data_IF_727949419172
#
_entry.id   IF_727949419172
#
_cell.length_a   1.000
_cell.length_b   1.000
_cell.length_c   1.000
_cell.angle_alpha   90.00
_cell.angle_beta   90.00
_cell.angle_gamma   90.00
#
_symmetry.space_group_name_H-M   'P 1'
#
loop_
_entity.id
_entity.type
_entity.pdbx_description
1 polymer ?
#
# COMPACT_ATOMS: atom_id res chain seq x y z
N UNK A 1 28.26 -8.95 -2.45
CA UNK A 1 27.10 -9.68 -2.94
C UNK A 1 26.37 -8.79 -3.48
N UNK A 2 25.62 -8.73 -4.76
CA UNK A 2 24.56 -7.61 -5.02
C UNK A 2 23.16 -8.67 -4.64
N UNK A 3 22.01 -7.97 -4.01
CA UNK A 3 21.28 -8.79 -3.43
C UNK A 3 20.01 -8.66 -4.53
N UNK A 4 19.85 -10.48 -4.60
CA UNK A 4 18.84 -10.66 -5.87
C UNK A 4 17.70 -10.10 -5.20
N UNK A 5 17.04 -9.63 -6.59
CA UNK A 5 15.97 -8.34 -6.45
C UNK A 5 14.59 -9.59 -6.65
N UNK A 6 13.64 -9.84 -5.35
CA UNK A 6 13.05 -10.80 -5.33
C UNK A 6 11.94 -10.37 -6.67
N UNK A 7 11.94 -11.45 -7.81
CA UNK A 7 11.18 -11.95 -8.87
C UNK A 7 9.71 -11.55 -8.86
N UNK A 8 8.96 -11.28 -7.81
CA UNK A 8 7.84 -10.82 -7.87
C UNK A 8 7.71 -9.54 -7.78
N UNK A 9 8.77 -9.20 -6.86
CA UNK A 9 8.75 -7.45 -7.00
C UNK A 9 9.25 -7.04 -8.19
N UNK A 10 9.92 -7.31 -8.86
CA UNK A 10 10.40 -7.11 -10.23
C UNK A 10 9.13 -7.05 -11.42
N UNK A 11 7.91 -8.24 -11.17
CA UNK A 11 6.70 -8.25 -12.02
C UNK A 11 5.85 -7.17 -11.39
N UNK A 12 6.12 -6.74 -9.74
CA UNK A 12 5.10 -5.49 -9.52
C UNK A 12 5.41 -4.04 -9.96
N UNK A 13 6.94 -4.01 -9.68
CA UNK A 13 7.85 -2.61 -10.23
C UNK A 13 7.45 -2.38 -11.68
N UNK A 14 7.34 -4.07 -12.69
CA UNK A 14 6.94 -4.11 -13.76
C UNK A 14 5.71 -3.49 -14.47
N UNK A 15 4.29 -4.04 -13.19
CA UNK A 15 2.86 -3.84 -13.53
C UNK A 15 3.01 -2.39 -13.39
N UNK A 16 3.08 -1.81 -12.17
CA UNK A 16 2.61 -0.46 -11.24
C UNK A 16 3.75 0.27 -11.00
N UNK A 17 5.36 0.16 -11.16
CA UNK A 17 6.25 0.92 -11.09
C UNK A 17 6.62 2.09 -12.09
N UNK A 18 5.59 1.39 -13.40
CA UNK A 18 5.58 2.28 -14.84
C UNK A 18 4.62 3.29 -14.40
N UNK A 19 3.98 3.06 -14.00
CA UNK A 19 2.42 4.49 -13.63
C UNK A 19 2.98 5.29 -13.10
N UNK A 20 4.52 5.64 -12.39
CA UNK A 20 4.81 6.74 -12.17
C UNK A 20 5.40 7.60 -13.49
N UNK A 21 5.54 6.90 -14.53
CA UNK A 21 5.55 7.38 -15.76
C UNK A 21 4.65 7.41 -17.08
N UNK A 22 3.65 7.11 -16.72
CA UNK A 22 2.66 7.20 -17.71
C UNK A 22 1.91 8.33 -17.20
N UNK A 23 1.98 9.36 -15.99
CA UNK A 23 1.89 10.95 -15.40
C UNK A 23 2.72 12.14 -15.93
N UNK A 24 3.82 11.42 -16.43
CA UNK A 24 3.99 12.93 -16.72
C UNK A 24 3.92 13.32 -17.81
N UNK A 25 2.88 14.87 -18.14
CA UNK A 25 1.79 15.02 -19.23
C UNK A 25 2.71 14.99 -19.78
N UNK A 26 2.99 14.31 -20.88
CA UNK A 26 3.48 15.02 -22.38
C UNK A 26 2.12 14.79 -23.05
N UNK A 27 2.76 16.23 -23.74
CA UNK A 27 1.36 17.25 -24.63
C UNK A 27 0.65 16.37 -25.35
N UNK A 28 -0.81 16.80 -25.79
CA UNK A 28 -1.81 15.96 -26.46
C UNK A 28 -1.30 14.95 -27.57
N UNK A 29 -1.77 13.88 -27.65
CA UNK A 29 -1.77 12.69 -28.13
C UNK A 29 -2.82 11.63 -27.59
N UNK A 30 -3.78 11.50 -28.69
CA UNK A 30 -4.85 10.15 -28.66
C UNK A 30 -3.90 8.91 -28.73
N UNK A 31 -3.62 8.26 -27.77
CA UNK A 31 -4.03 6.76 -27.68
C UNK A 31 -3.32 5.98 -26.95
N UNK A 32 -4.71 5.12 -26.52
CA UNK A 32 -4.35 3.88 -25.52
C UNK A 32 -4.14 4.21 -23.95
N UNK A 33 -5.55 4.48 -23.20
CA UNK A 33 -5.45 5.25 -22.52
C UNK A 33 -6.34 4.11 -21.24
N UNK A 34 -5.30 4.06 -19.92
CA UNK A 34 -5.21 3.13 -19.17
C UNK A 34 -6.55 2.63 -18.07
N UNK A 35 -7.83 3.77 -17.97
CA UNK A 35 -8.85 3.64 -17.56
C UNK A 35 -9.33 2.61 -17.79
N UNK A 36 -9.53 2.26 -18.60
CA UNK A 36 -10.23 0.95 -19.59
C UNK A 36 -10.39 -0.43 -18.23
N UNK A 37 -9.47 -0.11 -17.50
CA UNK A 37 -9.24 -0.76 -16.05
C UNK A 37 -10.46 -0.73 -14.97
N UNK A 38 -10.84 0.83 -14.88
CA UNK A 38 -12.40 1.06 -14.06
C UNK A 38 -13.50 1.20 -15.33
N UNK A 39 -14.02 0.28 -15.76
CA UNK A 39 -15.16 0.83 -16.18
C UNK A 39 -16.22 1.55 -15.43
N UNK A 40 -15.67 2.00 -14.40
CA UNK A 40 -16.58 3.01 -13.62
C UNK A 40 -15.41 4.29 -13.45
N UNK A 41 -15.24 5.30 -13.96
CA UNK A 41 -14.19 6.70 -13.65
C UNK A 41 -14.47 6.69 -12.54
N UNK A 42 -15.65 7.02 -12.50
CA UNK A 42 -16.28 7.52 -10.92
C UNK A 42 -16.34 6.81 -9.49
N UNK A 43 -15.43 5.96 -9.95
CA UNK A 43 -15.51 5.08 -8.51
C UNK A 43 -14.10 5.29 -8.24
N UNK A 44 -13.03 5.39 -9.32
CA UNK A 44 -11.26 5.43 -9.16
C UNK A 44 -11.34 6.61 -8.33
N UNK A 45 -11.99 7.65 -7.57
CA UNK A 45 -11.33 8.26 -6.17
C UNK A 45 -11.09 7.68 -5.02
N UNK A 46 -12.11 6.57 -5.10
CA UNK A 46 -11.80 5.70 -3.78
C UNK A 46 -10.68 4.86 -3.60
N UNK A 47 -9.99 5.09 -2.46
CA UNK A 47 -8.21 4.02 -2.01
C UNK A 47 -8.88 2.64 -2.04
N UNK A 48 -10.10 2.36 -1.74
CA UNK A 48 -9.79 1.07 -2.11
C UNK A 48 -10.87 0.23 -3.20
N UNK A 49 -10.56 1.12 -4.27
CA UNK A 49 -10.98 0.56 -5.43
C UNK A 49 -9.68 0.43 -6.40
N UNK A 50 -8.45 1.12 -5.93
CA UNK A 50 -6.83 1.18 -6.51
C UNK A 50 -6.83 -0.35 -5.71
N UNK A 51 -6.76 -0.74 -4.43
CA UNK A 51 -6.08 -1.97 -3.59
C UNK A 51 -6.77 -3.11 -4.36
N UNK A 52 -8.36 -3.11 -5.00
CA UNK A 52 -8.74 -3.96 -5.59
C UNK A 52 -8.39 -4.04 -7.04
N UNK A 53 -7.98 -3.11 -7.57
CA UNK A 53 -7.57 -3.60 -8.94
C UNK A 53 -5.67 -3.61 -8.91
N UNK A 54 -5.55 -3.65 -7.91
CA UNK A 54 -4.18 -4.25 -7.06
C UNK A 54 -4.47 -5.67 -7.15
N UNK A 55 -5.17 -6.22 -6.46
CA UNK A 55 -5.54 -7.72 -5.96
C UNK A 55 -5.91 -8.59 -7.13
N UNK A 56 -6.48 -7.51 -8.06
CA UNK A 56 -7.01 -8.36 -9.32
C UNK A 56 -6.41 -8.73 -10.24
N UNK A 57 -5.50 -7.74 -10.26
CA UNK A 57 -4.42 -7.93 -11.21
C UNK A 57 -2.95 -9.13 -10.71
N UNK A 58 -2.75 -8.69 -9.41
CA UNK A 58 -1.95 -9.55 -9.06
C UNK A 58 -2.62 -10.92 -8.55
N UNK A 59 -3.78 -11.39 -8.83
CA UNK A 59 -4.33 -12.28 -8.53
C UNK A 59 -4.26 -13.03 -7.10
N UNK A 60 -3.33 -11.89 -6.20
CA UNK A 60 -3.55 -12.42 -4.57
C UNK A 60 -3.01 -11.31 -3.69
N UNK A 61 -3.16 -11.61 -2.42
CA UNK A 61 -3.45 -10.14 -1.65
C UNK A 61 -4.18 -10.01 -1.09
N UNK A 62 -4.54 -8.81 -0.17
CA UNK A 62 -5.89 -8.92 1.07
C UNK A 62 -5.68 -7.12 0.84
N UNK A 63 -7.17 -6.43 1.25
CA UNK A 63 -7.37 -4.78 1.22
C UNK A 63 -7.05 -4.63 2.96
N UNK A 64 -6.47 -3.87 3.15
CA UNK A 64 -6.56 -3.20 4.72
C UNK A 64 -6.91 -1.53 4.51
N UNK A 65 -7.58 -1.49 5.93
CA UNK A 65 -7.71 -0.27 5.80
C UNK A 65 -7.67 0.28 7.19
N UNK A 66 -7.89 1.46 7.30
CA UNK A 66 -8.27 2.31 8.89
C UNK A 66 -9.51 3.42 8.82
N UNK A 67 -9.86 3.62 10.12
CA UNK A 67 -10.36 4.38 10.70
C UNK A 67 -9.26 5.66 11.36
N UNK A 68 -9.50 6.93 10.45
CA UNK A 68 -8.71 8.30 11.34
C UNK A 68 -9.12 8.23 13.03
N UNK A 69 -9.85 8.27 13.36
CA UNK A 69 -10.34 8.17 14.61
C UNK A 69 -9.77 7.25 15.47
N UNK A 70 -9.41 6.25 15.00
CA UNK A 70 -8.90 4.96 15.76
C UNK A 70 -6.69 4.85 15.25
N UNK A 71 -6.67 5.31 14.09
CA UNK A 71 -5.33 6.01 13.86
C UNK A 71 -5.14 7.28 12.81
N UNK A 72 -5.29 8.38 14.14
CA UNK A 72 -5.31 9.84 13.79
C UNK A 72 -3.68 10.03 13.32
N UNK A 73 -3.62 11.27 12.40
CA UNK A 73 -2.53 12.37 11.82
C UNK A 73 -1.75 11.03 10.61
N UNK A 74 -2.39 10.41 9.99
CA UNK A 74 -1.40 9.40 8.98
C UNK A 74 -1.48 10.36 8.00
N UNK A 75 -0.32 10.19 7.33
CA UNK A 75 -0.43 11.37 5.54
C UNK A 75 -1.55 10.90 4.63
N UNK A 76 -1.93 9.39 4.78
CA UNK A 76 -2.77 9.50 3.81
C UNK A 76 -3.99 9.36 3.74
N UNK A 77 -4.64 9.82 5.29
CA UNK A 77 -5.72 10.14 5.42
C UNK A 77 -6.25 11.55 5.66
N UNK A 78 -5.12 12.40 5.68
CA UNK A 78 -4.89 13.89 5.75
C UNK A 78 -4.99 13.90 4.24
N UNK A 79 -4.40 13.68 3.51
CA UNK A 79 -4.34 14.26 2.07
C UNK A 79 -5.44 13.23 1.19
N UNK A 80 -6.38 12.20 1.61
CA UNK A 80 -6.90 11.76 0.75
C UNK A 80 -8.75 12.45 1.69
N UNK A 81 -8.69 13.37 2.91
CA UNK A 81 -9.47 14.56 3.25
C UNK A 81 -11.08 13.53 3.89
N UNK A 82 -10.40 12.43 3.97
CA UNK A 82 -11.34 11.18 4.66
C UNK A 82 -11.50 10.66 5.90
N UNK A 83 -12.25 9.59 6.71
CA UNK A 83 -12.04 9.25 7.80
C UNK A 83 -11.27 7.96 7.84
N UNK A 84 -9.95 8.14 7.16
CA UNK A 84 -9.37 6.67 7.18
C UNK A 84 -8.46 6.45 5.33
N UNK A 85 -7.94 5.36 5.55
CA UNK A 85 -7.21 5.39 3.91
C UNK A 85 -7.24 3.92 3.94
N UNK A 86 -7.43 3.45 2.40
CA UNK A 86 -7.58 2.36 2.69
C UNK A 86 -6.29 1.47 1.33
N UNK A 87 -5.81 0.26 1.15
CA UNK A 87 -4.53 -0.33 0.68
C UNK A 87 -5.05 -1.26 0.29
N UNK A 88 -3.50 -2.57 -0.43
CA UNK A 88 -3.22 -3.34 -0.90
C UNK A 88 -2.34 -3.84 -0.15
N UNK A 89 -2.40 -5.61 0.78
CA UNK A 89 -1.06 -5.79 1.24
C UNK A 89 -1.03 -7.24 0.76
N UNK A 90 0.23 -7.35 -0.16
CA UNK A 90 0.71 -8.77 -0.87
C UNK A 90 1.50 -9.32 0.18
N UNK A 91 1.12 -10.66 0.04
CA UNK A 91 1.84 -11.96 0.94
C UNK A 91 1.97 -11.27 2.14
N UNK A 92 1.24 -10.59 3.13
CA UNK A 92 1.46 -10.26 4.50
C UNK A 92 3.12 -8.95 4.57
N UNK A 93 3.38 -8.58 3.27
CA UNK A 93 4.56 -8.06 3.60
C UNK A 93 4.80 -6.79 2.60
N UNK A 94 4.18 -6.63 1.53
CA UNK A 94 4.59 -4.98 0.91
C UNK A 94 3.24 -4.55 0.34
N UNK A 95 3.25 -3.48 1.65
CA UNK A 95 1.93 -2.33 1.14
C UNK A 95 2.57 -1.83 -0.39
N UNK A 96 1.18 -1.97 -1.00
CA UNK A 96 0.94 -1.49 -2.81
C UNK A 96 0.02 -0.55 -2.91
N UNK A 97 0.20 0.92 -2.68
CA UNK A 97 -0.63 2.07 -3.06
C UNK A 97 -0.34 3.02 -4.28
N UNK A 98 -1.53 2.76 -5.31
CA UNK A 98 -1.12 3.42 -6.63
C UNK A 98 -1.92 4.86 -6.21
N UNK A 99 -3.06 4.62 -5.35
CA UNK A 99 -3.84 6.41 -5.08
C UNK A 99 -2.64 6.98 -4.37
N UNK A 100 -1.75 7.37 -3.70
CA UNK A 100 -0.88 7.86 -3.04
C UNK A 100 -0.05 8.75 -3.92
N UNK A 101 0.18 7.70 -5.46
CA UNK A 101 1.23 8.33 -5.98
C UNK A 101 0.36 9.02 -7.22
N UNK A 102 -0.75 8.50 -7.86
CA UNK A 102 -1.69 9.04 -8.49
C UNK A 102 -2.31 10.55 -7.92
N UNK A 103 -2.93 10.42 -7.04
CA UNK A 103 -3.94 11.66 -6.38
C UNK A 103 -3.09 12.72 -5.40
N UNK A 104 -2.36 12.17 -4.88
CA UNK A 104 -2.05 13.16 -3.67
C UNK A 104 -0.22 13.28 -3.38
N UNK A 105 0.16 12.79 -4.45
CA UNK A 105 2.02 13.16 -4.90
C UNK A 105 2.45 12.65 -3.31
N UNK A 106 2.12 11.62 -2.54
CA UNK A 106 2.63 11.25 -1.30
C UNK A 106 4.00 10.73 -1.36
N UNK A 107 4.40 9.89 -2.49
CA UNK A 107 5.23 9.18 -2.81
C UNK A 107 5.97 8.81 -4.07
N UNK A 108 7.24 8.49 -4.11
CA UNK A 108 7.78 8.60 -5.70
C UNK A 108 7.52 7.25 -6.28
N UNK A 109 6.79 6.46 -5.43
CA UNK A 109 6.62 4.72 -5.42
C UNK A 109 5.60 4.00 -4.86
N UNK A 110 5.01 3.14 -5.54
CA UNK A 110 3.69 2.37 -5.65
C UNK A 110 3.77 1.39 -4.08
N UNK A 111 5.07 0.95 -4.21
CA UNK A 111 5.56 0.24 -3.32
C UNK A 111 6.15 -0.31 -2.21
N UNK A 112 5.79 -0.53 -0.99
CA UNK A 112 6.69 -0.23 0.48
C UNK A 112 7.02 -1.46 0.90
N UNK A 113 7.99 -2.12 1.28
CA UNK A 113 8.05 -3.32 2.09
C UNK A 113 8.53 -3.25 3.65
N UNK A 114 7.51 -3.94 4.53
CA UNK A 114 7.58 -3.63 5.74
C UNK A 114 8.79 -4.16 6.37
N UNK A 115 9.73 -5.34 5.40
CA UNK A 115 10.97 -5.62 6.18
C UNK A 115 11.98 -4.89 6.24
N UNK A 116 11.86 -3.84 5.38
CA UNK A 116 12.78 -2.90 4.69
C UNK A 116 12.71 -1.62 5.79
N UNK A 117 13.40 -1.34 6.92
CA UNK A 117 13.51 -0.21 8.19
C UNK A 117 12.98 1.02 7.47
N UNK A 118 13.95 1.40 6.15
CA UNK A 118 13.15 2.36 5.70
C UNK A 118 11.89 2.63 5.20
N UNK A 119 11.06 1.94 4.68
CA UNK A 119 10.33 1.79 4.45
C UNK A 119 8.65 1.15 5.36
N UNK A 120 9.57 0.86 6.26
CA UNK A 120 8.64 0.97 7.83
C UNK A 120 8.53 1.79 8.48
N UNK A 121 9.15 2.52 8.00
CA UNK A 121 9.45 4.49 8.90
C UNK A 121 7.90 4.90 8.16
N UNK A 122 8.68 4.50 6.34
CA UNK A 122 7.41 5.52 5.90
C UNK A 122 6.19 5.12 5.86
N UNK A 123 5.97 3.47 6.17
CA UNK A 123 4.65 3.32 5.92
C UNK A 123 4.17 3.40 7.38
N UNK A 124 4.94 3.76 8.81
CA UNK A 124 4.32 4.37 10.30
C UNK A 124 4.01 5.69 9.96
N UNK A 125 4.58 6.26 8.99
CA UNK A 125 4.22 7.47 9.05
C UNK A 125 2.67 8.09 8.00
N UNK A 126 2.95 7.17 7.17
CA UNK A 126 1.93 7.31 5.81
C UNK A 126 0.62 6.80 6.16
N UNK A 127 0.36 5.42 6.66
CA UNK A 127 -0.82 4.92 6.63
C UNK A 127 -0.67 4.24 8.30
N UNK A 128 0.36 4.99 9.31
CA UNK A 128 -0.31 4.57 10.68
C UNK A 128 0.47 2.99 11.49
N UNK A 129 -0.03 3.15 12.68
CA UNK A 129 0.44 1.86 12.92
C UNK A 129 -0.39 0.54 12.80
N UNK A 130 0.60 -0.75 12.23
CA UNK A 130 -0.22 -1.94 11.52
C UNK A 130 -0.76 -2.29 12.64
N UNK A 131 -0.68 -2.42 13.76
CA UNK A 131 -2.21 -2.45 14.56
C UNK A 131 -3.40 -2.58 14.45
N UNK A 132 -3.62 -1.51 14.13
CA UNK A 132 -4.72 -0.80 13.98
C UNK A 132 -5.12 -0.57 12.68
N UNK A 133 -4.47 -1.13 11.94
CA UNK A 133 -5.09 -1.44 10.38
C UNK A 133 -6.26 -2.92 10.78
N UNK A 134 -7.29 -2.68 9.81
CA UNK A 134 -8.59 -3.40 9.87
C UNK A 134 -8.03 -4.49 8.25
N UNK A 135 -8.92 -5.73 8.17
CA UNK A 135 -8.62 -6.17 7.28
C UNK A 135 -10.17 -6.55 6.76
N UNK A 136 -10.18 -6.25 5.29
CA UNK A 136 -11.60 -6.30 4.51
C UNK A 136 -12.03 -7.37 4.27
N UNK A 137 -13.13 -8.38 5.00
CA UNK A 137 -13.61 -9.67 4.63
C UNK A 137 -14.48 -9.50 3.83
N UNK A 138 -14.03 -9.64 2.51
CA UNK A 138 -15.06 -9.81 0.90
C UNK A 138 -16.32 -10.11 1.00
N UNK A 139 -16.39 -11.36 2.11
CA UNK A 139 -17.66 -12.72 1.97
C UNK A 139 -18.38 -11.28 3.14
N UNK A 140 -18.36 -10.45 3.92
CA UNK A 140 -18.74 -10.01 4.80
C UNK A 140 -19.49 -8.28 4.21
N UNK A 141 -18.93 -8.10 3.01
CA UNK A 141 -17.84 -6.57 2.55
C UNK A 141 -17.93 -5.43 3.70
N UNK A 142 -17.10 -5.88 5.01
CA UNK A 142 -16.57 -4.52 5.79
C UNK A 142 -15.57 -5.10 6.16
N UNK A 143 -15.04 -4.12 6.93
CA UNK A 143 -13.80 -4.21 7.56
C UNK A 143 -14.04 -4.91 9.38
N UNK A 144 -12.93 -6.04 9.41
CA UNK A 144 -12.79 -6.44 10.56
C UNK A 144 -11.72 -6.39 11.34
N UNK A 145 -11.39 -6.79 12.25
CA UNK A 145 -9.82 -6.59 13.46
C UNK A 145 -9.22 -7.58 12.73
N UNK A 146 -7.92 -7.41 13.15
CA UNK A 146 -7.03 -8.68 12.30
C UNK A 146 -7.26 -9.51 12.96
N UNK A 147 -7.55 -9.92 14.42
CA UNK A 147 -8.62 -11.42 15.14
C UNK A 147 -9.22 -12.04 14.82
N UNK A 148 -9.92 -10.93 13.63
CA UNK A 148 -11.18 -11.60 13.07
C UNK A 148 -10.36 -12.51 11.94
N UNK A 149 -9.75 -11.55 11.00
CA UNK A 149 -9.15 -12.36 9.94
C UNK A 149 -8.46 -13.91 9.68
N UNK A 150 -8.59 -14.41 8.73
CA UNK A 150 -8.28 -15.47 8.44
C UNK A 150 -6.21 -15.55 8.67
N UNK A 151 -5.86 -16.63 9.21
CA UNK A 151 -4.55 -16.22 9.92
C UNK A 151 -3.72 -16.18 9.20
N UNK A 152 -3.36 -16.57 7.91
CA UNK A 152 -2.96 -16.00 6.65
C UNK A 152 -2.90 -14.95 6.20
N UNK A 153 -3.70 -14.17 6.78
CA UNK A 153 -3.85 -12.21 6.18
C UNK A 153 -3.79 -11.65 8.06
N UNK A 154 -3.10 -12.33 8.98
CA UNK A 154 -2.96 -11.43 10.00
C UNK A 154 -1.63 -11.18 10.17
N UNK A 155 -1.06 -9.69 10.19
CA UNK A 155 -0.21 -9.01 10.03
C UNK A 155 0.39 -9.05 11.77
N UNK A 156 1.53 -8.90 12.06
CA UNK A 156 2.45 -8.21 13.25
C UNK A 156 3.29 -7.80 12.90
N UNK A 157 3.52 -6.26 13.85
CA UNK A 157 4.02 -5.69 13.64
C UNK A 157 5.61 -6.01 13.75
N UNK A 158 6.39 -5.81 12.95
CA UNK A 158 7.66 -6.13 12.65
C UNK A 158 8.63 -5.92 13.59
N UNK A 159 9.45 -6.94 14.35
CA UNK A 159 10.00 -7.35 15.58
C UNK A 159 11.07 -5.94 15.77
N UNK A 160 10.65 -4.63 16.73
CA UNK A 160 12.14 -4.13 16.63
C UNK A 160 13.04 -4.64 16.51
N UNK A 161 14.21 -4.14 15.52
CA UNK A 161 15.57 -4.67 15.84
C UNK A 161 16.22 -4.21 17.04
N UNK A 162 16.76 -5.19 17.62
CA UNK A 162 17.52 -5.09 19.13
C UNK A 162 19.04 -3.49 17.56
N UNK A 163 18.71 -2.91 18.86
CA UNK A 163 19.71 -1.67 18.53
C UNK A 163 20.64 -2.30 18.77
N UNK A 164 21.64 -2.41 17.47
CA UNK A 164 23.17 -2.46 17.63
C UNK A 164 23.86 -1.59 18.10
N UNK A 165 23.40 -1.80 19.84
CA UNK A 165 23.91 -1.18 20.58
C UNK A 165 25.59 -1.26 20.40
N UNK A 166 26.67 -0.57 19.60
CA UNK A 166 27.77 -0.23 19.62
C UNK A 166 28.00 0.63 21.42
N UNK A 167 28.46 -0.66 21.61
CA UNK A 167 29.24 -0.05 23.22
C UNK A 167 30.52 0.49 22.37
N UNK A 168 30.86 1.33 23.34
CA UNK A 168 32.10 2.48 23.28
C UNK A 168 32.79 1.30 23.63
N UNK A 169 33.77 0.95 22.75
CA UNK A 169 34.83 0.20 23.20
C UNK A 169 35.88 0.82 24.12
N UNK A 170 36.48 0.39 24.99
CA UNK A 170 37.15 0.96 26.26
C UNK A 170 37.96 1.51 25.86
#
# INVERSE_FOLDING_TARGET
MPKVKDPFMESVEAQFGKAVDLLAPEEEGEEDQPWELIEDAGEAFFAINHARLVIGKLGEGAIYGYSDKFNPGTIAADRAGGDGFDFAVIRGRYVVDTWSVQYASMADRVIFDMKNNKDAALIEETYGDISKWEYFDTNKNEFVSQSEAPAEFRLSKPAPKAHDSESPSP
#
